data_IF_465397305785
#
_entry.id   IF_465397305785
#
_cell.length_a   1.000
_cell.length_b   1.000
_cell.length_c   1.000
_cell.angle_alpha   90.00
_cell.angle_beta   90.00
_cell.angle_gamma   90.00
#
_symmetry.space_group_name_H-M   'P 1'
#
loop_
_entity.id
_entity.type
_entity.pdbx_description
1 polymer ?
#
# COMPACT_ATOMS: atom_id res chain seq x y z
N UNK A 1 -3.63 -36.95 -24.36
CA UNK A 1 -1.76 -38.05 -24.01
C UNK A 1 -1.19 -37.67 -24.84
N UNK A 2 0.32 -38.10 -24.24
CA UNK A 2 1.61 -37.77 -25.42
C UNK A 2 1.45 -38.81 -26.07
N UNK A 3 1.03 -39.96 -26.06
CA UNK A 3 0.86 -41.13 -26.91
C UNK A 3 -0.28 -40.57 -28.22
N UNK A 4 -1.09 -39.79 -28.09
CA UNK A 4 -2.06 -39.74 -29.43
C UNK A 4 -1.35 -38.06 -30.05
N UNK A 5 -0.49 -37.26 -28.92
CA UNK A 5 0.39 -36.16 -30.16
C UNK A 5 1.40 -37.05 -31.01
N UNK A 6 1.99 -38.16 -30.60
CA UNK A 6 2.96 -39.02 -31.12
C UNK A 6 2.45 -39.65 -32.21
N UNK A 7 1.17 -40.08 -31.98
CA UNK A 7 0.67 -40.71 -33.56
C UNK A 7 0.69 -39.35 -34.35
N UNK A 8 -0.17 -38.47 -34.09
CA UNK A 8 -0.83 -37.75 -34.78
C UNK A 8 0.49 -37.02 -35.81
N UNK A 9 1.59 -36.96 -35.29
CA UNK A 9 2.96 -36.71 -35.92
C UNK A 9 3.26 -37.01 -36.67
N UNK A 10 3.42 -38.89 -36.20
CA UNK A 10 3.88 -40.02 -36.82
C UNK A 10 2.94 -39.97 -38.29
N UNK A 11 1.68 -39.97 -38.22
CA UNK A 11 0.16 -39.89 -38.95
C UNK A 11 1.10 -39.00 -40.18
N UNK A 12 1.45 -37.84 -39.56
CA UNK A 12 1.77 -36.50 -40.86
C UNK A 12 3.34 -36.56 -40.68
N UNK A 13 4.39 -37.14 -40.73
CA UNK A 13 5.69 -37.30 -40.81
C UNK A 13 6.17 -39.15 -41.98
N UNK A 14 5.59 -39.98 -41.46
CA UNK A 14 5.75 -41.22 -41.71
C UNK A 14 5.20 -41.89 -42.85
N UNK A 15 5.63 -41.92 -44.08
CA UNK A 15 4.89 -42.87 -44.67
C UNK A 15 5.00 -43.93 -45.02
N UNK A 16 4.08 -44.65 -45.78
CA UNK A 16 3.68 -45.60 -45.64
C UNK A 16 4.62 -46.49 -45.96
N UNK A 17 5.05 -47.66 -45.65
CA UNK A 17 6.37 -49.04 -45.90
C UNK A 17 7.67 -47.81 -45.32
N UNK A 18 8.24 -47.06 -45.47
CA UNK A 18 9.01 -46.43 -45.18
C UNK A 18 10.25 -47.14 -44.03
N UNK A 19 11.27 -47.42 -44.22
CA UNK A 19 12.27 -48.68 -43.83
C UNK A 19 13.06 -47.60 -42.81
N UNK A 20 12.54 -46.48 -42.57
CA UNK A 20 12.96 -45.58 -41.38
C UNK A 20 12.00 -45.36 -40.22
N UNK A 21 10.85 -46.36 -40.18
CA UNK A 21 9.63 -46.32 -39.26
C UNK A 21 10.44 -46.15 -38.15
N UNK A 22 10.85 -47.07 -37.77
CA UNK A 22 11.54 -47.50 -35.96
C UNK A 22 12.24 -45.80 -35.85
N UNK A 23 13.43 -45.06 -35.96
CA UNK A 23 14.05 -44.29 -36.13
C UNK A 23 13.44 -43.06 -36.01
N UNK A 24 12.42 -42.93 -36.83
CA UNK A 24 11.38 -41.33 -36.99
C UNK A 24 10.63 -41.70 -35.86
N UNK A 25 10.08 -43.19 -35.49
CA UNK A 25 9.40 -43.05 -34.23
C UNK A 25 10.39 -42.67 -33.15
N UNK A 26 11.20 -42.98 -32.77
CA UNK A 26 12.06 -42.26 -31.61
C UNK A 26 12.72 -41.29 -31.82
N UNK A 27 12.69 -40.31 -33.00
CA UNK A 27 12.89 -39.36 -33.31
C UNK A 27 11.53 -38.14 -32.76
N UNK A 28 10.60 -38.42 -33.30
CA UNK A 28 9.08 -37.73 -32.49
C UNK A 28 9.47 -37.94 -31.31
N UNK A 29 9.32 -39.16 -30.69
CA UNK A 29 9.37 -39.28 -29.11
C UNK A 29 10.10 -38.21 -28.53
N UNK A 30 11.78 -38.17 -29.14
CA UNK A 30 12.28 -37.52 -27.91
C UNK A 30 12.39 -35.95 -28.52
N UNK A 31 12.21 -35.63 -29.77
CA UNK A 31 11.75 -34.22 -30.40
C UNK A 31 10.75 -33.62 -29.49
N UNK A 32 9.75 -34.58 -29.20
CA UNK A 32 8.20 -34.09 -28.59
C UNK A 32 8.61 -33.65 -27.14
N UNK A 33 9.28 -34.96 -26.47
CA UNK A 33 9.63 -34.94 -25.14
C UNK A 33 10.27 -34.12 -24.50
N UNK A 34 11.28 -33.61 -25.07
CA UNK A 34 12.57 -32.76 -25.00
C UNK A 34 12.57 -31.61 -25.33
N UNK A 35 11.82 -31.10 -26.60
CA UNK A 35 11.78 -29.64 -26.95
C UNK A 35 10.41 -29.34 -27.11
N UNK A 36 9.31 -29.85 -28.05
CA UNK A 36 8.29 -29.40 -28.04
C UNK A 36 7.15 -29.26 -27.18
N UNK A 37 6.92 -30.01 -26.65
CA UNK A 37 6.14 -30.21 -25.33
C UNK A 37 6.58 -29.12 -24.20
N UNK A 38 7.59 -29.30 -23.81
CA UNK A 38 8.13 -28.34 -22.49
C UNK A 38 7.73 -26.98 -23.25
N UNK A 39 8.37 -26.96 -24.40
CA UNK A 39 8.32 -25.37 -25.04
C UNK A 39 6.56 -24.78 -25.33
N UNK A 40 5.94 -25.73 -25.53
CA UNK A 40 4.26 -25.52 -26.07
C UNK A 40 3.91 -25.65 -24.14
N UNK A 41 4.28 -26.18 -23.40
CA UNK A 41 3.89 -26.03 -21.85
C UNK A 41 4.12 -24.46 -21.91
N UNK A 42 5.35 -24.02 -21.70
CA UNK A 42 5.77 -23.45 -20.82
C UNK A 42 5.34 -21.56 -21.74
N UNK A 43 4.86 -22.14 -23.03
CA UNK A 43 3.90 -20.93 -24.18
C UNK A 43 2.74 -20.60 -23.41
N UNK A 44 1.91 -21.86 -22.91
CA UNK A 44 0.55 -21.89 -22.19
C UNK A 44 0.70 -21.35 -20.86
N UNK A 45 1.62 -21.17 -20.29
CA UNK A 45 1.76 -20.94 -18.83
C UNK A 45 2.22 -19.90 -18.63
N UNK A 46 3.00 -19.51 -19.56
CA UNK A 46 3.14 -17.59 -19.65
C UNK A 46 2.06 -16.73 -20.03
N UNK A 47 1.28 -17.70 -20.94
CA UNK A 47 0.19 -16.72 -21.93
C UNK A 47 -1.12 -16.89 -20.51
N UNK A 48 -1.08 -17.65 -19.65
CA UNK A 48 -2.35 -17.56 -18.48
C UNK A 48 -1.34 -17.01 -17.39
N UNK A 49 -0.29 -16.90 -17.31
CA UNK A 49 0.45 -16.16 -16.07
C UNK A 49 0.48 -14.57 -16.46
N UNK A 50 0.56 -14.19 -18.03
CA UNK A 50 0.24 -13.08 -17.93
C UNK A 50 -1.06 -12.47 -17.65
N UNK A 51 -1.98 -13.37 -18.55
CA UNK A 51 -3.71 -12.70 -18.08
C UNK A 51 -4.15 -12.53 -16.64
N UNK A 52 -3.31 -13.43 -15.96
CA UNK A 52 -3.39 -13.61 -14.28
C UNK A 52 -2.79 -12.26 -13.85
N UNK A 53 -1.63 -11.94 -14.33
CA UNK A 53 -0.82 -10.17 -14.40
C UNK A 53 -1.97 -9.37 -14.17
N UNK A 54 -2.46 -9.19 -15.78
CA UNK A 54 -3.49 -7.87 -16.18
C UNK A 54 -4.47 -7.94 -15.16
N UNK A 55 -5.30 -8.78 -14.97
CA UNK A 55 -6.27 -9.12 -14.06
C UNK A 55 -6.02 -8.70 -12.38
N UNK A 56 -4.74 -8.84 -12.01
CA UNK A 56 -3.91 -8.43 -10.74
C UNK A 56 -4.03 -6.91 -11.01
N UNK A 57 -3.24 -6.67 -11.72
CA UNK A 57 -2.93 -4.88 -12.35
C UNK A 57 -4.17 -4.09 -12.17
N UNK A 58 -5.22 -4.35 -12.61
CA UNK A 58 -6.27 -4.44 -12.71
C UNK A 58 -7.58 -3.93 -11.12
N UNK A 59 -6.96 -4.64 -10.58
CA UNK A 59 -7.88 -5.13 -9.12
C UNK A 59 -6.95 -3.91 -8.41
N UNK A 60 -5.34 -4.43 -8.03
CA UNK A 60 -4.81 -3.18 -7.50
C UNK A 60 -4.77 -1.50 -7.50
N UNK A 61 -5.45 -1.56 -9.05
CA UNK A 61 -5.52 -0.31 -9.56
C UNK A 61 -6.69 0.45 -8.98
N UNK A 62 -7.82 -0.11 -8.69
CA UNK A 62 -9.01 0.12 -8.23
C UNK A 62 -8.85 -0.31 -6.74
N UNK A 63 -8.16 -0.81 -5.81
CA UNK A 63 -7.97 -0.89 -4.69
C UNK A 63 -7.40 0.42 -4.53
N UNK A 64 -6.00 0.88 -4.93
CA UNK A 64 -5.31 2.49 -5.00
C UNK A 64 -6.05 3.30 -5.18
N UNK A 65 -6.86 3.08 -5.70
CA UNK A 65 -7.79 4.45 -6.35
C UNK A 65 -8.89 4.57 -5.10
N UNK A 66 -9.40 3.69 -4.86
CA UNK A 66 -10.24 3.75 -3.41
C UNK A 66 -9.23 3.94 -2.08
N UNK A 67 -8.53 3.29 -1.75
CA UNK A 67 -7.25 4.43 -0.55
C UNK A 67 -7.30 6.03 -0.98
N UNK A 68 -6.97 6.32 -2.24
CA UNK A 68 -6.33 7.62 -2.70
C UNK A 68 -8.16 8.51 -2.54
N UNK A 69 -9.18 8.65 -2.51
CA UNK A 69 -10.26 9.04 -3.09
C UNK A 69 -10.91 8.38 -1.50
N UNK A 70 -10.34 8.11 -0.31
CA UNK A 70 -11.15 8.05 0.87
C UNK A 70 -11.33 9.47 1.19
N UNK A 71 -12.78 9.66 1.99
CA UNK A 71 -13.36 10.94 1.86
C UNK A 71 -12.60 11.56 3.39
N UNK A 72 -11.78 12.56 3.05
CA UNK A 72 -10.98 13.45 3.95
C UNK A 72 -11.88 13.83 5.35
N UNK A 73 -11.47 14.04 6.78
CA UNK A 73 -11.36 14.40 7.85
C UNK A 73 -11.01 15.50 8.08
N UNK A 74 -11.23 16.59 6.75
CA UNK A 74 -10.82 18.39 7.43
C UNK A 74 -11.24 19.07 8.49
N UNK A 75 -10.52 19.59 8.69
CA UNK A 75 -10.52 20.51 10.07
C UNK A 75 -10.97 19.82 11.32
N UNK A 76 -9.67 18.90 11.40
CA UNK A 76 -10.37 18.04 13.11
C UNK A 76 -8.90 17.58 13.31
N UNK A 77 -8.92 17.35 14.70
CA UNK A 77 -7.72 17.23 15.60
C UNK A 77 -7.67 15.51 15.66
N UNK A 78 -6.69 15.13 15.26
CA UNK A 78 -6.66 13.67 15.06
C UNK A 78 -5.40 13.00 15.56
N UNK A 79 -5.72 11.93 16.48
CA UNK A 79 -4.68 10.93 16.69
C UNK A 79 -4.36 9.66 15.97
N UNK A 80 -3.36 9.85 15.88
CA UNK A 80 -2.41 8.46 15.12
C UNK A 80 -2.25 7.69 15.87
N UNK A 81 -2.89 6.42 15.96
CA UNK A 81 -2.56 5.38 17.03
C UNK A 81 -1.68 3.80 15.97
N UNK A 82 -0.50 3.76 16.45
CA UNK A 82 0.53 3.23 15.71
C UNK A 82 0.14 1.64 16.89
N UNK A 83 -0.59 0.15 16.77
CA UNK A 83 -0.69 -0.56 17.39
C UNK A 83 0.48 -1.07 17.21
N UNK A 84 1.27 -1.69 18.48
CA UNK A 84 2.14 -2.73 19.34
C UNK A 84 2.34 -3.44 20.58
N UNK A 85 2.80 -4.53 20.50
CA UNK A 85 2.78 -5.48 21.56
C UNK A 85 4.02 -4.76 22.63
N UNK A 86 4.91 -5.94 22.12
CA UNK A 86 6.27 -4.84 23.24
C UNK A 86 6.84 -4.29 23.25
N UNK A 87 6.66 -3.54 22.08
CA UNK A 87 7.35 -2.42 21.75
C UNK A 87 6.59 -1.20 21.78
N UNK A 88 5.48 -1.30 22.25
CA UNK A 88 4.39 -0.61 22.64
C UNK A 88 3.69 0.28 21.54
N UNK A 89 2.69 1.11 21.51
CA UNK A 89 1.88 1.51 20.71
C UNK A 89 2.23 3.27 20.74
N UNK A 90 2.53 3.58 19.71
CA UNK A 90 2.81 4.94 19.00
C UNK A 90 1.96 5.49 19.01
N UNK A 91 2.18 6.77 19.19
CA UNK A 91 0.77 7.70 19.23
C UNK A 91 1.35 9.10 18.40
N UNK A 92 0.77 9.78 17.75
CA UNK A 92 1.11 11.37 17.15
C UNK A 92 -0.14 11.98 17.04
N UNK A 93 -0.58 13.06 17.93
CA UNK A 93 -1.28 14.08 17.81
C UNK A 93 -1.08 15.02 16.67
N UNK A 94 -2.22 15.32 15.38
CA UNK A 94 -2.40 16.51 14.83
C UNK A 94 -3.46 17.66 14.64
N UNK A 95 -3.23 18.10 14.65
CA UNK A 95 -4.08 19.54 14.77
C UNK A 95 -4.38 19.64 13.31
N UNK A 96 -5.61 20.39 13.43
CA UNK A 96 -6.46 20.55 11.79
C UNK A 96 -5.50 20.73 10.25
N UNK A 97 -4.47 21.65 10.49
CA UNK A 97 -3.46 21.68 9.20
C UNK A 97 -2.45 20.69 8.65
N UNK A 98 -2.48 19.42 10.11
CA UNK A 98 -2.07 18.33 9.70
C UNK A 98 -0.38 19.00 10.62
N UNK A 99 -0.17 19.50 11.02
CA UNK A 99 1.00 19.66 12.07
C UNK A 99 1.08 19.42 13.64
N UNK A 100 2.19 18.52 13.75
CA UNK A 100 2.27 17.49 14.76
C UNK A 100 1.99 18.78 16.07
N UNK A 101 1.46 18.05 17.23
CA UNK A 101 1.08 18.79 18.57
C UNK A 101 1.67 17.87 19.52
N UNK A 102 1.77 16.74 19.32
CA UNK A 102 2.30 15.75 20.38
C UNK A 102 3.15 14.40 20.34
N UNK A 103 3.88 14.27 20.49
CA UNK A 103 3.98 12.10 20.49
C UNK A 103 4.63 11.76 21.40
N UNK A 104 4.02 10.37 21.54
CA UNK A 104 4.12 9.86 22.70
C UNK A 104 4.05 8.19 22.60
N UNK A 105 4.79 7.31 23.61
CA UNK A 105 4.37 5.61 23.52
C UNK A 105 3.73 5.33 24.57
N UNK A 106 2.78 3.98 24.75
CA UNK A 106 2.34 3.96 25.27
C UNK A 106 2.01 2.51 25.57
N UNK A 107 1.72 1.43 26.26
CA UNK A 107 2.05 -0.14 26.84
C UNK A 107 0.59 -0.53 26.89
N UNK A 108 -0.33 -0.61 25.83
CA UNK A 108 -1.50 -0.72 26.62
C UNK A 108 -1.85 -2.09 26.52
N UNK A 109 -1.03 -3.21 25.93
CA UNK A 109 -1.06 -4.47 25.98
C UNK A 109 -0.68 -5.65 26.70
N UNK A 110 0.45 -4.85 27.30
CA UNK A 110 1.74 -5.76 28.12
C UNK A 110 1.26 -5.31 29.59
N UNK A 111 0.39 -5.24 30.23
CA UNK A 111 0.20 -5.33 31.70
C UNK A 111 0.69 -3.67 32.55
N UNK A 112 0.60 -2.35 31.32
CA UNK A 112 0.72 -1.73 32.05
C UNK A 112 -0.40 -0.32 31.55
N UNK A 113 -1.48 -0.87 31.03
CA UNK A 113 -2.95 -0.27 30.54
C UNK A 113 -3.43 0.66 31.82
N UNK A 114 -3.24 0.80 32.94
CA UNK A 114 -3.62 1.87 33.56
C UNK A 114 -2.65 3.21 33.13
N UNK A 115 -1.36 2.73 33.62
CA UNK A 115 -0.06 4.24 32.86
C UNK A 115 -0.54 4.69 31.33
N UNK A 116 -1.02 3.47 30.72
CA UNK A 116 -1.30 4.25 29.09
C UNK A 116 -2.60 5.04 29.58
N UNK A 117 -3.56 4.54 30.05
CA UNK A 117 -4.76 5.24 30.30
C UNK A 117 -4.46 6.45 30.53
N UNK A 118 -3.99 6.76 31.66
CA UNK A 118 -3.51 7.94 32.44
C UNK A 118 -2.34 8.85 31.40
N UNK A 119 -1.54 8.74 30.62
CA UNK A 119 -0.95 9.44 29.66
C UNK A 119 -1.91 9.93 28.66
N UNK A 120 -2.61 8.92 28.28
CA UNK A 120 -3.52 9.27 27.25
C UNK A 120 -4.73 10.18 27.17
N UNK A 121 -5.07 9.99 29.08
CA UNK A 121 -6.30 11.02 29.58
C UNK A 121 -5.50 12.27 29.43
N UNK A 122 -4.07 12.27 29.89
CA UNK A 122 -3.28 13.72 30.15
C UNK A 122 -3.16 14.12 28.36
N UNK A 123 -2.98 13.25 27.54
CA UNK A 123 -2.55 14.12 26.14
C UNK A 123 -4.09 14.85 25.82
N UNK A 124 -5.52 14.17 26.22
CA UNK A 124 -6.87 14.29 25.55
C UNK A 124 -6.89 15.52 26.19
N UNK A 125 -6.97 15.76 27.53
CA UNK A 125 -7.15 16.74 28.43
C UNK A 125 -6.15 18.28 28.10
N UNK A 126 -5.27 18.09 27.92
CA UNK A 126 -4.01 18.99 27.48
C UNK A 126 -4.70 19.66 25.98
N UNK A 127 -5.21 18.73 24.90
CA UNK A 127 -4.84 19.40 23.78
C UNK A 127 -6.46 19.18 22.57
N UNK A 128 -6.90 18.22 23.34
CA UNK A 128 -7.94 17.93 22.93
C UNK A 128 -8.19 17.04 21.30
N UNK A 129 -8.60 15.89 21.17
CA UNK A 129 -8.93 15.43 19.94
C UNK A 129 -10.36 14.93 18.99
N UNK A 130 -10.39 14.64 17.91
CA UNK A 130 -11.91 14.34 17.71
C UNK A 130 -12.04 13.38 17.04
N UNK A 131 -10.78 12.50 16.53
CA UNK A 131 -11.00 11.40 16.02
C UNK A 131 -9.41 10.67 16.63
N UNK A 132 -9.61 9.39 16.62
CA UNK A 132 -8.41 8.48 16.53
C UNK A 132 -8.12 7.75 15.28
N UNK A 133 -6.96 7.68 14.67
CA UNK A 133 -6.47 6.86 13.48
C UNK A 133 -5.83 5.76 13.48
N UNK A 134 -6.61 4.83 14.03
CA UNK A 134 -6.38 3.25 14.85
C UNK A 134 -5.47 2.57 13.20
N UNK A 135 -4.24 2.38 13.17
CA UNK A 135 -3.50 1.32 12.15
C UNK A 135 -4.24 -0.19 12.12
N UNK A 136 -3.96 -0.66 11.08
CA UNK A 136 -4.81 -2.38 11.00
C UNK A 136 -3.88 -3.11 10.74
N UNK A 137 -2.97 -3.19 11.74
CA UNK A 137 -1.51 -3.41 12.12
C UNK A 137 -1.61 -4.76 12.78
N UNK A 138 -0.38 -5.40 13.57
CA UNK A 138 -0.56 -6.07 14.66
C UNK A 138 -0.81 -5.80 15.50
N UNK A 139 -1.63 -6.21 17.23
CA UNK A 139 -2.37 -5.64 17.98
C UNK A 139 -3.46 -4.74 17.97
N UNK A 140 -4.16 -4.56 17.10
CA UNK A 140 -4.98 -3.45 16.13
C UNK A 140 -6.63 -3.95 16.74
N UNK A 141 -6.55 -5.00 17.44
CA UNK A 141 -8.06 -5.48 18.01
C UNK A 141 -7.96 -5.22 19.57
N UNK A 142 -6.76 -5.58 20.43
CA UNK A 142 -6.37 -5.10 21.04
C UNK A 142 -6.47 -3.46 21.53
N UNK A 143 -5.49 -3.05 21.14
CA UNK A 143 -6.08 -1.69 21.06
C UNK A 143 -7.23 -1.04 20.66
N UNK A 144 -7.81 -1.52 19.60
CA UNK A 144 -9.00 -1.19 19.59
C UNK A 144 -10.26 -1.11 20.75
N UNK A 145 -10.14 -2.59 21.46
CA UNK A 145 -11.17 -2.62 22.87
C UNK A 145 -10.35 -1.79 23.95
N UNK A 146 -9.06 -1.24 23.72
CA UNK A 146 -8.75 -0.72 24.76
C UNK A 146 -8.71 1.00 24.57
N UNK A 147 -9.12 1.36 23.37
CA UNK A 147 -9.43 2.65 23.05
C UNK A 147 -11.16 2.96 23.42
N UNK A 148 -12.06 1.59 23.08
CA UNK A 148 -13.15 1.99 23.30
C UNK A 148 -13.55 1.95 24.76
N UNK A 149 -12.56 1.35 25.79
CA UNK A 149 -13.21 1.19 27.22
C UNK A 149 -12.74 2.85 27.62
N UNK A 150 -11.60 3.09 27.08
CA UNK A 150 -11.19 4.39 27.43
C UNK A 150 -12.23 5.65 26.75
N UNK A 151 -12.84 5.55 25.92
CA UNK A 151 -13.88 6.70 25.62
C UNK A 151 -15.02 6.20 26.71
N UNK A 152 -15.54 5.17 26.25
CA UNK A 152 -16.26 4.78 27.71
C UNK A 152 -16.62 5.43 28.73
N UNK A 153 -15.47 4.82 29.88
CA UNK A 153 -14.87 5.53 30.96
C UNK A 153 -15.13 6.95 30.91
N UNK A 154 -14.34 7.51 30.13
CA UNK A 154 -14.28 9.20 30.11
C UNK A 154 -15.19 10.18 29.91
N UNK A 155 -16.44 8.96 29.24
CA UNK A 155 -17.64 10.03 28.48
C UNK A 155 -17.13 10.97 27.07
N UNK A 156 -16.09 10.33 26.37
CA UNK A 156 -15.49 10.95 25.17
C UNK A 156 -16.30 10.60 23.76
N UNK A 157 -18.15 10.42 24.42
CA UNK A 157 -18.73 9.92 22.97
C UNK A 157 -18.75 10.86 21.25
N UNK A 158 -18.08 11.96 21.65
CA UNK A 158 -17.96 12.81 19.87
C UNK A 158 -16.66 12.03 19.59
N UNK A 159 -15.63 11.10 20.06
CA UNK A 159 -14.78 11.14 19.59
C UNK A 159 -14.71 9.96 19.06
N UNK A 160 -14.32 9.52 17.50
CA UNK A 160 -14.64 9.00 16.86
C UNK A 160 -13.28 7.56 16.61
N UNK A 161 -13.60 6.55 16.22
CA UNK A 161 -12.03 5.76 16.49
C UNK A 161 -12.00 5.14 14.39
N UNK A 162 -11.18 5.26 13.84
CA UNK A 162 -11.44 5.09 12.52
C UNK A 162 -9.98 4.12 12.00
N UNK A 163 -10.77 2.65 11.46
CA UNK A 163 -9.33 2.01 11.35
C UNK A 163 -8.40 2.47 10.14
N UNK A 164 -7.25 2.32 9.63
CA UNK A 164 -6.78 3.29 8.61
C UNK A 164 -5.74 2.17 8.43
N UNK A 165 -5.52 1.97 6.87
CA UNK A 165 -4.44 1.13 6.56
C UNK A 165 -2.88 1.88 6.72
N UNK A 166 -2.57 1.32 7.63
CA UNK A 166 -0.78 1.74 7.48
C UNK A 166 0.31 0.98 6.72
N UNK A 167 -0.15 0.01 5.49
CA UNK A 167 0.87 -0.14 4.67
C UNK A 167 1.67 0.78 4.24
N UNK A 168 2.69 0.58 3.67
CA UNK A 168 3.84 1.90 3.37
C UNK A 168 3.96 2.85 4.55
N UNK A 169 3.34 2.88 5.60
CA UNK A 169 3.52 3.61 6.88
C UNK A 169 5.68 4.01 6.91
N UNK A 170 5.90 2.29 7.24
CA UNK A 170 7.32 2.21 7.10
C UNK A 170 8.37 2.70 6.36
N UNK A 171 7.74 2.41 5.07
CA UNK A 171 8.83 2.86 3.46
C UNK A 171 8.35 4.45 3.91
N UNK A 172 7.06 5.28 4.12
CA UNK A 172 7.17 6.74 4.03
C UNK A 172 8.18 7.22 5.50
N UNK A 173 7.71 6.72 6.65
CA UNK A 173 8.98 6.74 7.99
C UNK A 173 10.41 6.91 7.58
N UNK A 174 10.85 5.97 6.88
CA UNK A 174 12.57 5.64 6.83
C UNK A 174 12.59 6.83 5.52
N UNK A 175 11.62 6.89 4.85
CA UNK A 175 12.05 8.13 3.49
C UNK A 175 12.83 9.40 3.80
N UNK A 176 13.82 9.51 2.57
CA UNK A 176 14.26 11.12 2.73
C UNK A 176 13.32 12.33 3.23
N UNK A 177 11.67 11.82 2.39
CA UNK A 177 10.87 13.13 2.18
C UNK A 177 10.47 13.41 3.70
N UNK A 178 10.33 11.91 4.93
CA UNK A 178 10.19 12.12 6.45
C UNK A 178 11.16 12.53 6.93
N UNK A 179 12.39 12.35 6.25
CA UNK A 179 13.33 12.96 7.26
C UNK A 179 13.56 14.36 7.39
N UNK A 180 12.96 14.79 6.12
CA UNK A 180 13.21 16.31 5.53
C UNK A 180 11.91 16.89 6.68
N UNK A 181 10.26 16.10 6.56
CA UNK A 181 9.40 16.90 7.17
C UNK A 181 9.71 16.93 8.59
N UNK A 182 10.39 15.73 9.28
CA UNK A 182 10.55 15.74 10.65
C UNK A 182 12.03 14.85 11.07
N UNK A 183 13.30 15.59 10.89
CA UNK A 183 14.01 15.66 11.41
C UNK A 183 14.58 15.27 12.58
N UNK A 184 13.90 15.82 13.81
CA UNK A 184 14.07 15.62 15.49
C UNK A 184 12.89 14.05 15.78
N UNK A 185 12.33 13.48 14.91
CA UNK A 185 11.33 12.39 15.20
C UNK A 185 11.68 11.32 14.85
N UNK A 186 11.59 10.19 15.66
CA UNK A 186 12.09 8.90 15.61
C UNK A 186 11.51 8.41 14.40
N UNK A 187 12.19 7.07 13.50
CA UNK A 187 10.54 6.71 12.38
C UNK A 187 9.63 6.14 13.22
N UNK A 188 9.75 5.16 14.46
CA UNK A 188 8.26 5.29 14.69
C UNK A 188 6.97 6.23 14.79
N UNK A 189 7.56 7.35 15.61
CA UNK A 189 6.62 8.58 15.44
C UNK A 189 6.43 9.03 14.02
N UNK A 190 7.45 9.08 13.20
CA UNK A 190 6.61 9.44 11.97
C UNK A 190 5.63 8.67 11.35
N UNK A 191 6.19 7.17 11.61
CA UNK A 191 4.75 6.33 11.30
C UNK A 191 3.08 6.80 11.69
N UNK A 192 2.88 7.15 12.81
CA UNK A 192 1.92 7.36 13.66
C UNK A 192 1.34 8.95 13.04
N UNK A 193 2.45 9.85 12.94
CA UNK A 193 2.10 10.94 11.94
C UNK A 193 1.66 10.82 10.59
N UNK A 194 1.94 9.74 9.75
CA UNK A 194 1.59 9.62 8.72
C UNK A 194 0.16 8.89 8.46
N UNK A 195 -0.15 7.82 9.64
CA UNK A 195 -1.39 7.60 9.80
C UNK A 195 -2.55 8.49 10.22
N UNK A 196 -2.14 9.56 11.45
CA UNK A 196 -3.30 10.42 11.28
C UNK A 196 -3.51 11.22 10.47
N UNK A 197 -2.35 11.44 9.23
CA UNK A 197 -2.71 12.21 8.15
C UNK A 197 -3.30 11.67 6.81
N UNK A 198 -3.30 10.39 7.14
CA UNK A 198 -4.32 9.69 5.75
C UNK A 198 -5.50 9.43 6.54
N UNK A 199 -6.11 10.04 7.84
CA UNK A 199 -7.45 10.19 7.95
C UNK A 199 -7.88 11.35 7.47
N UNK A 200 -6.76 12.84 7.75
CA UNK A 200 -7.17 14.25 7.83
C UNK A 200 -7.30 14.15 6.17
N UNK A 201 -6.45 13.60 5.52
CA UNK A 201 -6.44 13.69 3.38
C UNK A 201 -5.38 12.90 2.79
N UNK A 202 -6.37 11.40 3.05
CA UNK A 202 -5.84 9.91 2.21
C UNK A 202 -4.90 10.63 0.99
N UNK A 203 -5.79 11.38 -0.18
CA UNK A 203 -4.41 11.46 -1.27
C UNK A 203 -3.60 12.30 -0.75
N UNK A 204 -3.54 13.64 -0.08
CA UNK A 204 -2.30 14.57 -0.11
C UNK A 204 -1.10 13.69 0.96
N UNK A 205 -1.50 12.50 1.59
CA UNK A 205 -0.73 11.42 2.62
C UNK A 205 -0.28 10.46 1.73
N UNK A 206 -1.04 9.90 1.26
CA UNK A 206 -0.68 8.69 0.26
C UNK A 206 -0.02 8.86 -0.67
N UNK A 207 0.07 9.87 -1.88
CA UNK A 207 1.11 10.44 -2.43
C UNK A 207 2.40 10.23 -2.27
N UNK A 208 2.85 10.58 -0.94
CA UNK A 208 4.26 10.71 -0.58
C UNK A 208 5.10 9.46 -0.18
N UNK A 209 3.89 8.05 -0.72
CA UNK A 209 4.74 6.54 -0.95
C UNK A 209 4.92 6.35 -2.30
N UNK A 210 5.85 5.64 -2.85
CA UNK A 210 5.73 5.29 -3.80
C UNK A 210 4.44 3.93 -4.03
N UNK A 211 3.85 4.11 -4.93
CA UNK A 211 2.95 2.93 -5.24
C UNK A 211 2.62 2.32 -4.72
N UNK A 212 3.60 1.15 -5.90
CA UNK A 212 4.06 -0.15 -5.29
C UNK A 212 4.14 -0.32 -4.12
N UNK A 213 4.55 0.35 -3.20
CA UNK A 213 4.54 0.19 -1.36
C UNK A 213 3.57 0.27 -0.88
N UNK A 214 2.12 0.91 -1.24
CA UNK A 214 0.94 0.70 -1.14
C UNK A 214 0.26 -0.58 -1.10
N UNK A 215 0.02 -1.39 0.04
CA UNK A 215 -0.47 -2.63 0.03
C UNK A 215 -1.72 -2.51 -0.76
N UNK A 216 -2.12 -2.88 -1.78
CA UNK A 216 -3.14 -2.84 -2.42
C UNK A 216 -3.65 -4.24 -3.24
N UNK A 217 -2.96 -5.07 -2.79
CA UNK A 217 -3.58 -6.41 -2.93
C UNK A 217 -2.55 -7.89 -2.64
N UNK A 218 -2.81 -8.53 -2.10
CA UNK A 218 -2.29 -10.14 -2.08
C UNK A 218 -1.13 -10.49 -3.43
N UNK A 219 0.23 -10.50 -3.09
CA UNK A 219 1.00 -11.14 -4.07
C UNK A 219 1.61 -9.93 -5.07
N UNK A 220 1.10 -8.87 -4.40
CA UNK A 220 1.94 -7.68 -5.33
C UNK A 220 3.33 -7.78 -5.57
N UNK A 221 4.25 -8.48 -4.71
CA UNK A 221 5.28 -8.81 -4.70
C UNK A 221 5.81 -9.74 -5.49
N UNK A 222 5.34 -10.76 -6.14
CA UNK A 222 5.19 -11.83 -7.23
C UNK A 222 5.16 -11.29 -8.47
N UNK A 223 4.45 -10.15 -8.90
CA UNK A 223 4.36 -9.54 -9.85
C UNK A 223 5.94 -8.78 -10.54
N UNK A 224 5.60 -8.76 -11.68
CA UNK A 224 6.05 -7.84 -12.43
C UNK A 224 6.46 -6.05 -12.03
N UNK A 225 7.51 -6.42 -10.95
CA UNK A 225 7.57 -5.08 -10.71
C UNK A 225 7.66 -3.67 -11.23
N UNK A 226 8.50 -3.74 -12.55
CA UNK A 226 8.19 -2.56 -12.84
C UNK A 226 6.98 -2.41 -13.79
N UNK A 227 5.87 -2.99 -15.13
CA UNK A 227 4.30 -3.21 -14.89
C UNK A 227 3.67 -2.44 -13.76
N UNK A 228 4.17 -3.17 -12.21
CA UNK A 228 3.23 -2.67 -11.28
C UNK A 228 3.19 -1.24 -11.03
N UNK A 229 4.62 -0.66 -11.22
CA UNK A 229 4.81 0.64 -10.33
C UNK A 229 4.19 1.40 -11.94
N UNK A 230 4.62 1.23 -12.83
CA UNK A 230 4.19 1.91 -14.12
C UNK A 230 2.30 1.66 -13.88
N UNK A 231 1.51 0.97 -13.50
CA UNK A 231 0.13 1.08 -13.66
C UNK A 231 -0.42 1.73 -11.99
N UNK A 232 0.52 1.35 -11.17
CA UNK A 232 0.27 2.42 -10.38
C UNK A 232 0.01 3.87 -9.79
N UNK A 233 1.46 4.13 -10.44
CA UNK A 233 1.73 6.05 -10.77
C UNK A 233 0.71 5.85 -11.91
N UNK A 234 0.16 5.48 -13.10
CA UNK A 234 -0.93 6.37 -13.85
C UNK A 234 -1.92 6.74 -13.26
N UNK A 235 -2.35 5.09 -12.50
CA UNK A 235 -3.61 5.11 -11.23
C UNK A 235 -3.37 6.62 -10.17
N UNK A 236 -2.39 6.39 -10.17
CA UNK A 236 -2.52 7.69 -8.83
C UNK A 236 -2.41 9.12 -9.91
N UNK A 237 -1.41 9.50 -11.03
CA UNK A 237 -2.28 10.83 -11.73
C UNK A 237 -3.21 10.84 -11.84
N UNK A 238 -4.19 9.53 -12.76
CA UNK A 238 -5.43 9.70 -12.58
C UNK A 238 -6.10 10.09 -11.62
N UNK A 239 -6.36 9.82 -10.66
CA UNK A 239 -6.85 10.22 -9.23
C UNK A 239 -6.88 11.45 -8.55
N UNK A 240 -5.49 11.70 -9.10
CA UNK A 240 -4.77 13.42 -8.86
C UNK A 240 -5.84 14.17 -9.50
N UNK A 241 -5.12 14.23 -10.83
CA UNK A 241 -6.20 14.66 -11.80
C UNK A 241 -7.77 14.45 -11.83
N UNK A 242 -8.61 13.92 -11.55
CA UNK A 242 -9.59 13.74 -11.09
C UNK A 242 -10.77 14.89 -10.17
N UNK A 243 -9.38 14.82 -8.95
CA UNK A 243 -9.98 15.41 -8.09
C UNK A 243 -9.57 17.27 -8.10
N UNK A 244 -8.65 16.94 -9.04
CA UNK A 244 -7.51 18.62 -8.76
C UNK A 244 -7.28 18.89 -7.70
N UNK A 245 -6.44 19.89 -7.82
CA UNK A 245 -5.54 20.49 -6.55
C UNK A 245 -5.59 21.60 -6.56
N UNK A 246 -5.05 22.16 -5.27
CA UNK A 246 -5.13 23.90 -4.98
C UNK A 246 -3.65 24.26 -4.83
N UNK A 247 -2.94 24.66 -5.92
CA UNK A 247 -1.59 24.76 -6.71
C UNK A 247 -1.23 26.05 -5.24
N UNK A 248 -2.11 26.67 -4.46
CA UNK A 248 -1.59 27.38 -3.04
C UNK A 248 -0.96 26.70 -1.82
N UNK A 249 -1.64 25.29 -2.02
CA UNK A 249 -1.54 24.62 -0.84
C UNK A 249 -0.88 23.02 -1.10
N UNK A 250 -0.89 22.72 -1.95
CA UNK A 250 -0.34 21.11 -3.07
C UNK A 250 0.84 21.50 -2.30
N UNK A 251 1.41 19.64 -1.94
CA UNK A 251 2.82 19.51 -1.63
C UNK A 251 3.30 19.23 -2.99
N UNK A 252 4.90 19.30 -3.36
CA UNK A 252 5.58 19.55 -4.37
C UNK A 252 5.39 17.43 -4.64
N UNK A 253 5.06 16.57 -3.81
CA UNK A 253 4.84 15.18 -3.77
C UNK A 253 3.39 14.48 -4.31
N UNK A 254 2.54 15.91 -4.47
CA UNK A 254 1.36 16.15 -4.85
C UNK A 254 1.04 16.63 -6.32
N UNK A 255 1.73 17.54 -6.56
CA UNK A 255 1.91 18.21 -7.63
C UNK A 255 2.31 17.38 -8.50
N UNK A 256 3.52 16.72 -8.41
CA UNK A 256 4.06 15.88 -9.61
C UNK A 256 3.31 14.83 -10.46
N UNK A 257 2.28 14.54 -9.65
CA UNK A 257 1.14 13.74 -10.36
C UNK A 257 0.27 14.42 -11.51
N UNK A 258 -0.13 16.21 -11.21
CA UNK A 258 -0.96 16.48 -11.93
C UNK A 258 -0.26 16.54 -13.65
N UNK A 259 -0.90 16.72 -13.88
CA UNK A 259 -0.98 16.36 -15.86
C UNK A 259 0.00 17.03 -16.31
N UNK A 260 1.04 17.24 -17.03
CA UNK A 260 2.19 17.88 -17.57
C UNK A 260 2.97 18.14 -16.76
N UNK A 261 2.91 18.23 -15.40
CA UNK A 261 4.09 18.55 -14.45
C UNK A 261 4.71 16.94 -13.69
N UNK A 262 6.23 17.21 -13.50
CA UNK A 262 7.17 16.46 -13.26
C UNK A 262 7.43 16.89 -11.55
N UNK A 263 8.62 16.05 -10.86
CA UNK A 263 9.18 16.40 -9.82
C UNK A 263 9.60 17.66 -9.88
N UNK A 264 10.75 18.27 -10.67
CA UNK A 264 11.36 19.30 -11.00
C UNK A 264 10.38 20.40 -11.11
N UNK A 265 9.41 20.46 -11.65
CA UNK A 265 8.24 21.85 -12.00
C UNK A 265 7.60 22.14 -10.56
N UNK A 266 7.16 20.89 -10.27
CA UNK A 266 6.58 20.41 -8.73
C UNK A 266 7.26 21.16 -7.89
N UNK A 267 8.87 21.15 -7.80
CA UNK A 267 9.32 21.32 -6.71
C UNK A 267 9.48 23.26 -6.92
N UNK A 268 9.82 23.37 -8.23
CA UNK A 268 9.97 24.78 -8.57
C UNK A 268 8.84 25.54 -8.40
N UNK A 269 7.47 25.19 -8.76
CA UNK A 269 5.89 25.35 -8.05
C UNK A 269 5.69 26.07 -6.52
N UNK A 270 6.28 25.34 -5.46
CA UNK A 270 6.51 25.10 -4.53
C UNK A 270 7.52 26.44 -3.93
N UNK A 271 9.10 26.55 -4.47
CA UNK A 271 9.90 27.42 -4.29
C UNK A 271 9.03 28.70 -5.00
N UNK A 272 8.34 29.10 -6.27
CA UNK A 272 8.00 30.14 -6.33
C UNK A 272 7.22 30.95 -5.55
N UNK A 273 6.37 29.80 -5.01
CA UNK A 273 5.24 30.60 -4.10
C UNK A 273 5.77 30.73 -2.58
N UNK A 274 7.12 30.29 -2.24
CA UNK A 274 6.83 30.11 -0.56
C UNK A 274 8.22 29.58 -0.37
#
# INVERSE_FOLDING_TARGET
DEITIHNQIARTLIKRNSPFEGVLREVIEDSYKRLMGPSVENEIANDLFQKAEDISLELFSKNLKQLLLGSPLKGKKILGFDPGYRNGCKLALINESGAVLSSCIIYPTVGRERESEMKLLSLYRQFGFDAIALGNGTAGRESETFLRSFLDKYKLDRVTITIVNESGASVYSASPLAIKEFPNMDIEERSSVSLARRLLDPMAELVKIPPEAIGVGQYQHDMDQTRLKQTLSATTMDAVNEVGVWVNTASASLLKYVSGLNEKTASAIVSYRG
#
